data_IF_244266005730
#
_entry.id   IF_244266005730
#
_cell.length_a   1.000
_cell.length_b   1.000
_cell.length_c   1.000
_cell.angle_alpha   90.00
_cell.angle_beta   90.00
_cell.angle_gamma   90.00
#
_symmetry.space_group_name_H-M   'P 1'
#
loop_
_entity.id
_entity.type
_entity.pdbx_description
1 polymer ?
#
# COMPACT_ATOMS: atom_id res chain seq x y z
N UNK A 1 10.15 4.24 21.98
CA UNK A 1 9.74 5.72 21.05
C UNK A 1 9.60 4.68 19.91
N UNK A 2 7.78 4.36 19.13
CA UNK A 2 7.34 3.53 18.19
C UNK A 2 7.79 4.26 16.97
N UNK A 3 8.49 3.33 16.13
CA UNK A 3 8.39 4.69 14.62
C UNK A 3 7.00 4.32 13.99
N UNK A 4 7.25 5.67 13.32
CA UNK A 4 5.71 6.07 12.58
C UNK A 4 6.15 4.82 11.43
N UNK A 5 5.25 3.79 10.95
CA UNK A 5 4.61 3.06 9.51
C UNK A 5 5.24 3.92 9.09
N UNK A 6 4.93 5.10 8.13
CA UNK A 6 5.35 5.76 6.91
C UNK A 6 6.25 6.88 6.69
N UNK A 7 6.68 6.89 7.56
CA UNK A 7 8.19 7.82 7.60
C UNK A 7 9.09 7.90 6.66
N UNK A 8 9.61 6.43 5.96
CA UNK A 8 10.08 6.96 5.06
C UNK A 8 9.38 7.02 3.66
N UNK A 9 8.24 7.35 3.35
CA UNK A 9 7.19 7.60 2.45
C UNK A 9 7.22 9.20 2.51
N UNK A 10 7.01 9.72 3.56
CA UNK A 10 6.99 11.48 4.09
C UNK A 10 8.43 11.49 3.29
N UNK A 11 9.55 10.83 4.53
CA UNK A 11 10.30 11.63 3.90
C UNK A 11 10.90 11.70 2.39
N UNK A 12 10.53 10.94 1.03
CA UNK A 12 10.71 10.98 0.39
C UNK A 12 9.59 11.96 -0.70
N UNK A 13 8.37 12.32 -0.31
CA UNK A 13 7.74 13.08 -0.57
C UNK A 13 8.33 14.80 -0.22
N UNK A 14 8.47 15.29 0.75
CA UNK A 14 9.69 16.13 1.55
C UNK A 14 10.51 16.23 0.94
N UNK A 15 11.52 15.28 0.52
CA UNK A 15 12.45 15.14 -1.00
C UNK A 15 12.26 15.52 -1.87
N UNK A 16 11.51 15.22 -2.82
CA UNK A 16 10.54 15.76 -3.97
C UNK A 16 10.16 17.10 -3.82
N UNK A 17 9.26 17.13 -2.92
CA UNK A 17 8.88 19.23 -2.99
C UNK A 17 10.36 19.71 -3.16
N UNK A 18 11.21 19.95 -2.20
CA UNK A 18 12.55 20.50 -2.16
C UNK A 18 13.11 20.24 -3.37
N UNK A 19 12.92 19.53 -3.85
CA UNK A 19 14.09 19.17 -5.77
C UNK A 19 12.90 19.78 -6.44
N UNK A 20 11.30 19.75 -6.58
CA UNK A 20 10.22 20.46 -7.50
C UNK A 20 10.60 22.40 -7.26
N UNK A 21 10.53 22.32 -5.89
CA UNK A 21 11.09 23.79 -5.40
C UNK A 21 12.64 24.48 -6.34
N UNK A 22 13.63 23.51 -6.34
CA UNK A 22 14.78 24.12 -6.70
C UNK A 22 15.01 23.82 -8.23
N UNK A 23 13.71 23.10 -8.78
CA UNK A 23 13.34 23.50 -10.56
C UNK A 23 12.13 24.68 -10.27
N UNK A 24 11.75 25.02 -9.57
CA UNK A 24 10.92 26.37 -10.15
C UNK A 24 11.46 27.34 -9.90
N UNK A 25 12.41 27.24 -9.34
CA UNK A 25 13.84 28.10 -9.29
C UNK A 25 14.47 28.80 -10.07
N UNK A 26 14.58 27.53 -11.13
CA UNK A 26 15.47 27.75 -12.29
C UNK A 26 14.44 28.46 -13.41
N UNK A 27 13.16 28.65 -12.99
CA UNK A 27 12.25 29.03 -13.89
C UNK A 27 11.82 30.45 -13.53
N UNK A 28 11.28 30.58 -12.53
CA UNK A 28 10.88 31.90 -12.15
C UNK A 28 11.65 32.32 -10.40
N UNK A 29 13.02 33.02 -10.56
CA UNK A 29 13.52 33.02 -9.82
C UNK A 29 13.34 34.25 -8.54
N UNK A 30 12.58 34.96 -9.27
CA UNK A 30 12.34 36.18 -8.70
C UNK A 30 11.08 35.41 -7.28
N UNK A 31 10.19 34.35 -7.25
CA UNK A 31 9.47 34.18 -6.70
C UNK A 31 9.54 33.11 -6.07
N UNK A 32 10.78 32.04 -6.63
CA UNK A 32 10.88 30.55 -5.68
C UNK A 32 12.35 30.83 -5.32
N UNK A 33 13.34 31.45 -5.42
CA UNK A 33 14.58 31.87 -5.48
C UNK A 33 15.04 31.56 -3.81
N UNK A 34 14.16 32.40 -3.15
CA UNK A 34 14.48 32.78 -2.14
C UNK A 34 14.21 31.06 -0.89
N UNK A 35 13.33 30.40 -1.61
CA UNK A 35 13.02 29.17 -0.50
C UNK A 35 13.43 28.02 -1.20
N UNK A 36 14.62 28.12 -2.35
CA UNK A 36 15.32 26.92 -3.18
C UNK A 36 16.47 26.48 -2.48
N UNK A 37 16.34 26.16 -0.76
CA UNK A 37 17.44 25.24 0.04
C UNK A 37 17.91 24.04 -0.82
N UNK A 38 18.67 23.97 -0.23
CA UNK A 38 19.32 22.03 -0.26
C UNK A 38 18.07 21.10 0.74
N UNK A 39 17.53 20.48 -0.23
CA UNK A 39 16.66 19.42 0.84
C UNK A 39 17.74 18.56 2.20
N UNK A 40 16.74 18.71 3.13
CA UNK A 40 17.98 18.29 4.90
C UNK A 40 18.06 16.82 4.73
N UNK A 41 17.47 16.03 3.96
CA UNK A 41 17.46 14.52 3.75
C UNK A 41 18.39 14.28 3.26
N UNK A 42 19.46 12.92 3.05
CA UNK A 42 20.09 12.55 2.20
C UNK A 42 18.98 11.27 1.28
N UNK A 43 19.41 11.23 0.01
CA UNK A 43 18.30 9.84 -0.23
C UNK A 43 18.55 8.99 -0.31
N UNK A 44 17.30 8.77 0.21
CA UNK A 44 16.60 6.72 0.92
C UNK A 44 16.64 6.27 0.35
N UNK A 45 17.26 4.79 0.18
CA UNK A 45 16.82 3.78 -0.44
C UNK A 45 15.31 3.04 -0.37
N UNK A 46 14.57 2.96 -1.01
CA UNK A 46 13.14 2.31 -1.13
C UNK A 46 13.48 0.98 -1.02
N UNK A 47 14.52 0.09 -1.66
CA UNK A 47 14.88 -1.45 -1.68
C UNK A 47 14.45 -2.19 -0.27
N UNK A 48 14.85 -1.28 0.99
CA UNK A 48 14.17 -2.10 1.90
C UNK A 48 12.63 -2.28 2.29
N UNK A 49 12.17 -1.11 2.13
CA UNK A 49 10.69 -1.03 2.21
C UNK A 49 9.91 -2.36 1.21
N UNK A 50 10.47 -1.81 -0.02
CA UNK A 50 10.08 -2.75 -0.84
C UNK A 50 10.15 -4.20 -0.84
N UNK A 51 11.28 -4.77 -0.16
CA UNK A 51 11.44 -6.41 0.14
C UNK A 51 10.81 -6.15 1.50
N UNK A 52 10.42 -5.38 2.18
CA UNK A 52 9.88 -6.00 3.36
C UNK A 52 8.01 -6.30 3.02
N UNK A 53 7.32 -5.25 2.13
CA UNK A 53 6.22 -5.55 1.35
C UNK A 53 6.45 -6.32 0.46
N UNK A 54 7.23 -6.74 -0.03
CA UNK A 54 7.05 -8.28 -0.65
C UNK A 54 7.24 -9.56 0.25
N UNK A 55 8.28 -9.55 1.15
CA UNK A 55 7.97 -10.85 2.32
C UNK A 55 6.57 -10.26 2.81
N UNK A 56 6.19 -9.43 3.37
CA UNK A 56 5.07 -9.80 4.15
C UNK A 56 3.70 -9.87 3.14
N UNK A 57 3.43 -9.73 1.93
CA UNK A 57 2.99 -10.21 1.15
C UNK A 57 3.28 -11.93 0.87
N UNK A 58 4.08 -12.59 0.69
CA UNK A 58 4.69 -14.12 0.70
C UNK A 58 4.26 -14.50 1.79
N UNK A 59 4.62 -13.89 2.97
CA UNK A 59 4.83 -14.57 4.00
C UNK A 59 2.63 -14.51 4.58
N UNK A 60 1.92 -13.82 4.27
CA UNK A 60 0.42 -14.00 4.12
C UNK A 60 -0.13 -14.60 3.05
N UNK A 61 0.35 -15.26 2.17
CA UNK A 61 -0.17 -15.98 0.68
C UNK A 61 0.04 -17.41 1.60
N UNK A 62 1.83 -17.64 1.97
CA UNK A 62 1.98 -19.19 2.46
C UNK A 62 0.80 -19.40 3.97
N UNK A 63 0.63 -18.71 5.18
CA UNK A 63 -0.60 -18.68 5.88
C UNK A 63 -1.57 -18.91 5.30
N UNK A 64 -1.97 -18.20 4.26
CA UNK A 64 -3.17 -18.64 3.48
C UNK A 64 -3.76 -19.77 3.16
N UNK A 65 -2.83 -19.59 1.79
CA UNK A 65 -3.06 -20.65 0.69
C UNK A 65 -3.26 -22.16 1.49
N UNK A 66 -3.15 -23.03 2.37
CA UNK A 66 -3.35 -24.13 2.86
C UNK A 66 -4.78 -24.10 3.35
N UNK A 67 -5.14 -23.47 3.75
CA UNK A 67 -6.84 -22.77 4.00
C UNK A 67 -7.41 -22.95 3.15
N UNK A 68 -7.08 -22.21 1.66
CA UNK A 68 -8.14 -22.34 0.74
C UNK A 68 -9.20 -23.35 0.00
N UNK A 69 -8.76 -24.32 -0.28
CA UNK A 69 -9.87 -25.71 -0.35
C UNK A 69 -10.78 -25.35 0.89
N UNK A 70 -10.85 -25.65 2.04
CA UNK A 70 -11.43 -25.54 3.37
C UNK A 70 -12.65 -24.15 2.50
N UNK A 71 -11.86 -23.21 2.60
CA UNK A 71 -12.71 -21.99 2.35
C UNK A 71 -14.04 -22.09 1.30
N UNK A 72 -13.42 -22.60 -0.03
CA UNK A 72 -14.18 -22.97 -1.25
C UNK A 72 -15.41 -23.78 -0.75
N UNK A 73 -14.88 -24.64 -0.22
CA UNK A 73 -15.97 -25.74 -0.07
C UNK A 73 -17.07 -24.85 0.97
N UNK A 74 -16.78 -24.71 1.85
CA UNK A 74 -18.14 -23.89 2.68
C UNK A 74 -18.41 -22.75 1.94
N UNK A 75 -17.55 -22.34 1.39
CA UNK A 75 -18.67 -20.84 0.45
C UNK A 75 -19.46 -21.66 -0.86
N UNK A 76 -18.96 -23.28 -1.15
CA UNK A 76 -19.96 -23.89 -2.07
C UNK A 76 -20.85 -24.47 -1.66
N UNK A 77 -20.82 -24.91 -0.28
CA UNK A 77 -21.87 -25.27 0.58
C UNK A 77 -23.27 -24.42 1.04
N UNK A 78 -22.79 -23.42 1.46
CA UNK A 78 -23.43 -22.10 1.96
C UNK A 78 -24.01 -22.08 0.93
N UNK A 79 -23.55 -21.90 -0.73
CA UNK A 79 -24.43 -21.47 -1.93
C UNK A 79 -25.46 -22.83 -1.68
N UNK A 80 -24.95 -23.81 -1.49
CA UNK A 80 -26.37 -24.90 -2.47
C UNK A 80 -27.37 -25.19 -1.21
N UNK A 81 -26.91 -24.97 -0.05
CA UNK A 81 -28.47 -24.42 1.28
C UNK A 81 -28.72 -23.50 0.93
N UNK A 82 -28.59 -22.20 0.71
CA UNK A 82 -29.36 -21.17 0.10
C UNK A 82 -30.23 -21.08 -0.93
N UNK A 83 -29.64 -21.90 -2.00
CA UNK A 83 -30.92 -22.55 -3.30
C UNK A 83 -31.41 -23.36 -2.62
N UNK A 84 -31.10 -24.35 -1.88
CA UNK A 84 -32.49 -25.31 -1.32
C UNK A 84 -33.45 -24.64 -0.70
N UNK A 85 -32.80 -24.17 0.21
CA UNK A 85 -34.19 -22.89 1.01
C UNK A 85 -34.72 -22.18 0.08
N UNK A 86 -34.29 -20.96 -1.01
CA UNK A 86 -35.08 -20.63 -1.91
C UNK A 86 -36.25 -21.42 -2.41
N UNK A 87 -35.53 -22.32 -3.39
CA UNK A 87 -36.54 -23.22 -3.62
C UNK A 87 -37.57 -23.94 -3.14
N UNK A 88 -37.50 -24.36 -1.64
CA UNK A 88 -38.65 -25.02 -1.16
C UNK A 88 -39.72 -24.13 -0.78
N UNK A 89 -39.06 -22.15 -0.70
CA UNK A 89 -40.19 -21.56 -0.71
C UNK A 89 -40.80 -21.41 -1.75
N UNK A 90 -40.23 -21.17 -3.04
CA UNK A 90 -40.87 -21.29 -4.37
C UNK A 90 -41.95 -22.26 -5.03
N UNK A 91 -41.87 -23.76 -4.07
CA UNK A 91 -42.79 -24.55 -4.35
C UNK A 91 -43.69 -24.75 -3.15
N UNK A 92 -43.91 -23.97 -2.09
CA UNK A 92 -44.75 -23.94 -1.16
C UNK A 92 -45.81 -23.28 -1.51
#
# INVERSE_FOLDING_TARGET
RVPRKDASTLMMSVRAFYLDLAQWALEEPARWGQHAVRCPFSPVSNKKRQKRQKSWSHQRTRERLPHLPALVRAADQHLKDARARLGAIEAA
#
